data_IF_471491572372
#
_entry.id   IF_471491572372
#
_cell.length_a   1.000
_cell.length_b   1.000
_cell.length_c   1.000
_cell.angle_alpha   90.00
_cell.angle_beta   90.00
_cell.angle_gamma   90.00
#
_symmetry.space_group_name_H-M   'P 1'
#
loop_
_entity.id
_entity.type
_entity.pdbx_description
1 polymer ?
#
# COMPACT_ATOMS: atom_id res chain seq x y z
N UNK A 1 -23.76 -3.99 16.65
CA UNK A 1 -22.72 -4.90 16.93
C UNK A 1 -21.72 -5.90 15.64
N UNK A 2 -20.65 -5.92 15.94
CA UNK A 2 -19.67 -6.77 14.50
C UNK A 2 -19.98 -7.49 14.80
N UNK A 3 -19.94 -8.41 13.56
CA UNK A 3 -19.85 -9.92 13.39
C UNK A 3 -18.78 -10.38 13.37
N UNK A 4 -19.05 -12.06 14.20
CA UNK A 4 -17.76 -12.50 14.03
C UNK A 4 -16.50 -12.59 12.66
N UNK A 5 -17.42 -12.74 11.14
CA UNK A 5 -16.80 -12.83 10.09
C UNK A 5 -15.87 -11.30 10.02
N UNK A 6 -16.45 -9.81 10.26
CA UNK A 6 -15.59 -9.01 10.11
C UNK A 6 -14.62 -8.53 11.32
N UNK A 7 -14.21 -9.45 12.17
CA UNK A 7 -13.67 -9.72 12.98
C UNK A 7 -12.48 -10.36 12.51
N UNK A 8 -12.52 -11.33 12.35
CA UNK A 8 -11.79 -12.30 11.23
C UNK A 8 -11.25 -11.80 10.22
N UNK A 9 -12.00 -10.78 9.45
CA UNK A 9 -10.99 -10.03 8.14
C UNK A 9 -10.02 -8.78 8.69
N UNK A 10 -10.62 -8.48 10.00
CA UNK A 10 -9.70 -7.74 10.73
C UNK A 10 -8.37 -8.21 10.95
N UNK A 11 -8.59 -8.68 12.39
CA UNK A 11 -7.03 -9.83 12.49
C UNK A 11 -6.78 -10.34 11.18
N UNK A 12 -7.30 -10.63 10.36
CA UNK A 12 -5.82 -11.15 9.11
C UNK A 12 -5.37 -10.26 8.17
N UNK A 13 -6.29 -9.02 8.39
CA UNK A 13 -5.39 -7.61 7.72
C UNK A 13 -4.02 -7.27 8.81
N UNK A 14 -4.29 -7.21 10.04
CA UNK A 14 -3.53 -6.90 11.13
C UNK A 14 -1.99 -7.45 11.58
N UNK A 15 -2.09 -8.95 10.90
CA UNK A 15 -1.34 -10.10 11.05
C UNK A 15 -0.19 -9.44 9.77
N UNK A 16 -1.35 -9.61 8.90
CA UNK A 16 -0.69 -9.56 7.22
C UNK A 16 -0.02 -7.77 6.97
N UNK A 17 -0.66 -6.63 7.71
CA UNK A 17 0.03 -5.38 8.04
C UNK A 17 1.73 -5.66 8.77
N UNK A 18 1.34 -6.58 9.90
CA UNK A 18 2.79 -6.73 10.61
C UNK A 18 3.31 -7.62 9.87
N UNK A 19 3.19 -8.02 9.36
CA UNK A 19 4.44 -9.12 8.69
C UNK A 19 5.04 -7.94 7.36
N UNK A 20 4.40 -7.85 6.65
CA UNK A 20 4.79 -6.82 4.84
C UNK A 20 5.49 -5.50 6.14
N UNK A 21 5.11 -4.33 6.82
CA UNK A 21 5.54 -3.58 7.04
C UNK A 21 6.95 -4.12 8.13
N UNK A 22 6.51 -4.68 8.80
CA UNK A 22 8.01 -5.17 9.83
C UNK A 22 9.42 -5.59 8.99
N UNK A 23 8.70 -6.33 7.52
CA UNK A 23 9.69 -6.41 6.78
C UNK A 23 10.75 -5.24 6.07
N UNK A 24 9.86 -4.08 5.68
CA UNK A 24 10.06 -2.90 5.39
C UNK A 24 10.89 -2.29 6.21
N UNK A 25 10.26 -2.17 7.56
CA UNK A 25 10.75 -1.62 8.30
C UNK A 25 12.50 -1.84 9.03
N UNK A 26 12.55 -3.30 9.02
CA UNK A 26 13.67 -3.83 8.55
C UNK A 26 14.58 -3.20 7.71
N UNK A 27 14.19 -3.32 6.74
CA UNK A 27 15.28 -2.73 5.78
C UNK A 27 15.24 -0.95 5.57
N UNK A 28 14.37 -0.44 5.74
CA UNK A 28 14.16 0.97 5.67
C UNK A 28 14.00 1.76 6.88
N UNK A 29 13.97 1.31 7.76
CA UNK A 29 13.69 2.22 9.05
C UNK A 29 12.18 2.32 8.83
N UNK A 30 12.17 3.66 10.33
CA UNK A 30 10.25 3.79 10.21
C UNK A 30 10.17 4.62 9.17
N UNK A 31 8.86 4.45 8.76
CA UNK A 31 8.07 5.52 7.96
C UNK A 31 7.72 6.56 8.39
N UNK A 32 7.95 7.60 7.83
CA UNK A 32 7.17 9.19 8.48
C UNK A 32 5.93 9.23 8.09
N UNK A 33 5.34 8.70 7.13
CA UNK A 33 3.66 8.87 7.02
C UNK A 33 3.47 7.93 6.08
N UNK A 34 1.78 8.07 6.46
CA UNK A 34 0.84 7.40 5.89
C UNK A 34 -0.58 7.25 5.27
N UNK A 35 -1.03 6.91 4.14
CA UNK A 35 -2.34 7.53 3.43
C UNK A 35 -3.30 6.04 3.50
N UNK A 36 -4.50 6.19 4.25
CA UNK A 36 -5.27 4.84 3.88
C UNK A 36 -5.89 5.14 3.08
N UNK A 37 -6.09 4.42 1.87
CA UNK A 37 -7.57 4.25 1.09
C UNK A 37 -8.21 3.00 1.62
N UNK A 38 -9.17 3.67 1.54
CA UNK A 38 -10.31 3.00 2.33
C UNK A 38 -12.07 3.54 1.41
N UNK A 39 -12.56 2.53 1.06
CA UNK A 39 -13.92 2.80 -0.05
C UNK A 39 -15.14 2.55 0.55
N UNK A 40 -15.96 3.20 0.93
CA UNK A 40 -17.19 3.00 1.98
C UNK A 40 -18.06 1.76 1.12
N UNK A 41 -18.30 0.68 1.71
CA UNK A 41 -18.63 -0.55 1.22
C UNK A 41 -17.96 -1.59 0.64
N UNK A 42 -16.88 -1.26 0.35
CA UNK A 42 -15.84 -2.55 0.71
C UNK A 42 -14.78 -2.87 1.37
N UNK A 43 -14.61 -3.80 2.18
CA UNK A 43 -13.87 -4.36 2.80
C UNK A 43 -12.29 -4.21 2.75
N UNK A 44 -11.91 -4.01 1.11
CA UNK A 44 -10.48 -3.08 1.01
C UNK A 44 -10.38 -2.20 1.74
N UNK A 45 -8.74 -2.15 2.36
CA UNK A 45 -7.89 -1.22 3.10
C UNK A 45 -6.61 -1.59 2.08
N UNK A 46 -5.72 -0.55 1.46
CA UNK A 46 -4.88 -0.05 0.76
C UNK A 46 -4.01 0.93 1.74
N UNK A 47 -2.94 0.63 2.37
CA UNK A 47 -2.12 1.36 3.40
C UNK A 47 -1.17 1.70 2.47
N UNK A 48 -0.68 2.68 1.95
CA UNK A 48 0.62 3.52 1.55
C UNK A 48 1.30 4.03 2.45
N UNK A 49 2.40 3.48 2.63
CA UNK A 49 3.71 4.04 3.40
C UNK A 49 4.60 4.83 2.89
N UNK A 50 5.07 6.10 3.51
CA UNK A 50 6.20 6.98 2.92
C UNK A 50 7.62 6.62 3.68
N UNK A 51 8.82 6.36 3.43
CA UNK A 51 9.64 5.83 3.77
C UNK A 51 10.78 7.04 3.57
N UNK A 52 11.12 7.58 4.53
CA UNK A 52 12.15 8.69 3.89
C UNK A 52 13.54 7.92 3.04
N UNK A 53 14.35 8.71 2.53
CA UNK A 53 15.41 8.27 2.60
C UNK A 53 16.70 8.24 3.51
N UNK A 54 17.46 7.31 4.32
CA UNK A 54 18.50 7.17 5.43
C UNK A 54 19.93 7.78 4.41
N UNK A 55 20.19 9.06 4.99
CA UNK A 55 21.24 9.68 4.51
C UNK A 55 20.97 10.50 3.39
N UNK A 56 22.34 11.36 3.12
CA UNK A 56 22.30 12.36 1.74
C UNK A 56 21.99 11.46 0.31
N UNK A 57 22.35 10.32 0.08
CA UNK A 57 22.45 9.49 -1.26
C UNK A 57 21.03 8.39 -0.96
N UNK A 58 20.10 8.70 -0.17
CA UNK A 58 19.20 7.83 0.23
C UNK A 58 18.40 7.88 -0.75
N UNK A 59 17.81 6.71 -0.67
CA UNK A 59 16.49 6.69 -1.52
C UNK A 59 15.36 6.68 -0.82
N UNK A 60 14.34 7.24 -0.96
CA UNK A 60 12.80 7.33 -0.56
C UNK A 60 12.06 6.20 -1.30
N UNK A 61 11.03 5.83 -0.31
CA UNK A 61 10.25 4.73 -0.73
C UNK A 61 9.09 4.95 -0.42
N UNK A 62 8.04 5.20 -1.26
CA UNK A 62 6.85 4.54 -0.84
C UNK A 62 6.07 3.14 -1.32
N UNK A 63 5.73 2.48 -0.39
CA UNK A 63 5.22 0.93 -0.38
C UNK A 63 3.81 1.10 0.39
N UNK A 64 3.07 -0.14 -0.83
CA UNK A 64 1.53 -0.32 -0.63
C UNK A 64 1.79 -1.50 1.12
N UNK A 65 0.77 -1.74 1.54
CA UNK A 65 -0.09 -2.60 2.22
C UNK A 65 -1.15 -2.91 2.53
N UNK A 66 -1.55 -4.04 2.01
CA UNK A 66 -2.64 -4.44 1.86
C UNK A 66 -3.46 -4.71 0.12
N UNK A 67 -2.70 -4.03 -0.20
CA UNK A 67 -2.75 -4.31 -2.16
C UNK A 67 -2.74 -6.08 -2.20
N UNK A 68 -2.21 -6.99 -1.78
CA UNK A 68 -2.08 -7.99 -2.30
C UNK A 68 -3.53 -8.87 -1.64
N UNK A 69 -3.92 -8.16 -0.59
CA UNK A 69 -5.23 -8.97 -0.25
C UNK A 69 -6.59 -8.34 -0.75
N UNK A 70 -5.99 -7.78 -2.16
CA UNK A 70 -7.44 -6.94 -2.37
C UNK A 70 -7.75 -7.35 -3.16
N UNK A 71 -9.64 -7.90 -3.37
CA UNK A 71 -9.84 -8.74 -4.79
C UNK A 71 -10.14 -7.53 -5.79
N UNK A 72 -9.87 -8.52 -7.14
CA UNK A 72 -10.16 -7.61 -8.36
C UNK A 72 -11.86 -8.31 -8.84
N UNK A 73 -12.03 -7.54 -10.08
CA UNK A 73 -13.56 -7.76 -10.18
C UNK A 73 -13.61 -8.81 -10.42
N UNK A 74 -12.74 -9.81 -11.42
CA UNK A 74 -13.25 -11.14 -11.27
C UNK A 74 -12.91 -12.08 -9.73
N UNK A 75 -13.06 -11.53 -9.18
CA UNK A 75 -12.88 -12.30 -7.53
C UNK A 75 -11.47 -12.69 -7.38
N UNK A 76 -10.54 -12.69 -8.08
CA UNK A 76 -8.97 -13.03 -7.59
C UNK A 76 -8.30 -11.88 -6.53
N UNK A 77 -7.55 -11.98 -5.84
CA UNK A 77 -6.86 -11.67 -5.09
C UNK A 77 -5.53 -11.19 -5.89
N UNK A 78 -5.08 -9.33 -5.87
CA UNK A 78 -4.34 -8.61 -6.59
C UNK A 78 -3.00 -9.81 -6.30
N UNK A 79 -2.10 -10.10 -4.87
CA UNK A 79 -1.38 -11.16 -5.00
C UNK A 79 -0.09 -10.04 -4.55
N UNK A 80 -0.18 -8.73 -5.08
CA UNK A 80 1.24 -8.40 -4.73
C UNK A 80 1.27 -7.33 -4.22
N UNK A 81 2.01 -6.66 -3.23
CA UNK A 81 2.31 -5.12 -3.00
C UNK A 81 3.20 -4.10 -3.73
N UNK A 82 3.09 -2.77 -4.11
CA UNK A 82 3.11 -2.09 -4.91
C UNK A 82 4.66 -1.31 -3.95
N UNK A 83 5.71 -0.96 -4.69
CA UNK A 83 6.72 -0.24 -4.22
C UNK A 83 7.46 1.43 -5.38
N UNK A 84 7.72 2.01 -4.97
CA UNK A 84 8.06 3.07 -5.72
C UNK A 84 8.83 3.86 -5.26
N UNK A 85 10.83 3.53 -5.87
CA UNK A 85 11.90 4.16 -5.64
C UNK A 85 12.09 5.37 -5.70
N UNK A 86 12.31 6.44 -5.03
CA UNK A 86 12.44 7.97 -5.93
C UNK A 86 14.22 8.46 -5.37
N UNK A 87 14.48 9.23 -6.00
CA UNK A 87 15.43 10.12 -5.44
C UNK A 87 14.99 11.26 -4.00
N UNK A 88 15.85 11.42 -3.10
CA UNK A 88 15.64 12.20 -2.52
C UNK A 88 14.80 13.33 -2.06
N UNK A 89 14.61 14.09 -3.60
CA UNK A 89 14.01 15.32 -3.94
C UNK A 89 12.97 14.98 -4.37
N UNK A 90 12.82 13.52 -4.53
CA UNK A 90 10.85 12.99 -4.74
C UNK A 90 10.68 13.60 -6.43
N UNK A 91 11.85 13.99 -7.11
CA UNK A 91 11.63 14.47 -8.52
C UNK A 91 11.34 15.96 -8.18
N UNK A 92 11.15 16.64 -7.33
CA UNK A 92 10.70 17.98 -7.11
C UNK A 92 9.82 17.97 -6.79
N UNK A 93 8.59 16.83 -6.63
CA UNK A 93 7.37 17.40 -5.77
C UNK A 93 7.31 17.18 -4.13
N UNK A 94 5.77 17.49 -4.07
CA UNK A 94 6.00 17.28 -2.46
C UNK A 94 5.72 15.67 -2.52
N UNK A 95 5.63 15.38 -0.92
CA UNK A 95 5.06 14.25 -0.50
C UNK A 95 3.78 13.81 -0.64
N UNK A 96 2.91 14.67 -0.16
CA UNK A 96 2.01 14.44 -0.98
C UNK A 96 1.32 14.03 -2.30
N UNK A 97 2.06 15.21 -3.11
CA UNK A 97 1.63 15.20 -4.80
C UNK A 97 2.42 13.47 -5.03
N UNK A 98 3.05 12.94 -4.81
CA UNK A 98 3.56 11.13 -4.83
C UNK A 98 2.89 10.50 -4.30
N UNK A 99 1.91 10.71 -3.26
CA UNK A 99 0.51 10.09 -2.51
C UNK A 99 -0.39 9.68 -3.67
N UNK A 100 -0.61 10.98 -3.60
CA UNK A 100 -1.89 11.20 -4.86
C UNK A 100 -1.92 10.63 -5.95
N UNK A 101 -0.76 10.75 -6.36
CA UNK A 101 -0.47 9.61 -7.76
C UNK A 101 -0.50 8.65 -7.50
N UNK A 102 0.30 7.83 -6.53
CA UNK A 102 0.08 6.36 -6.29
C UNK A 102 -0.99 5.95 -5.46
N UNK A 103 -1.73 6.99 -5.27
CA UNK A 103 -3.13 6.18 -4.79
C UNK A 103 -4.47 6.40 -5.88
N UNK A 104 -4.13 6.99 -6.80
CA UNK A 104 -4.68 6.94 -8.14
C UNK A 104 -4.30 6.39 -9.17
N UNK A 105 -2.99 5.56 -9.15
CA UNK A 105 -2.94 4.17 -9.87
C UNK A 105 -3.29 2.92 -9.31
N UNK A 106 -3.38 3.19 -8.15
CA UNK A 106 -3.66 1.86 -6.77
C UNK A 106 -5.01 1.64 -7.46
N UNK A 107 -5.60 2.84 -7.39
CA UNK A 107 -7.42 2.50 -7.22
C UNK A 107 -7.69 2.38 -9.09
N UNK A 108 -6.97 3.18 -9.97
CA UNK A 108 -7.01 2.56 -11.22
C UNK A 108 -6.85 1.14 -11.39
N UNK A 109 -6.05 0.04 -11.13
CA UNK A 109 -5.82 -1.42 -10.95
C UNK A 109 -6.93 -1.60 -10.90
N UNK A 110 -6.75 -1.79 -9.28
CA UNK A 110 -8.26 -2.22 -8.31
C UNK A 110 -9.36 -2.17 -9.36
N UNK A 111 -9.78 -1.33 -10.22
CA UNK A 111 -11.16 -0.94 -10.88
C UNK A 111 -10.91 -1.28 -12.14
N UNK A 112 -9.84 -1.76 -13.02
CA UNK A 112 -9.83 -2.55 -14.13
C UNK A 112 -9.09 -3.64 -14.66
N UNK A 113 -8.11 -3.52 -13.71
CA UNK A 113 -7.29 -5.11 -14.17
C UNK A 113 -7.82 -6.88 -14.10
N UNK A 114 -8.05 -6.85 -15.06
CA UNK A 114 -8.92 -7.86 -15.60
C UNK A 114 -7.82 -9.30 -15.51
N UNK A 115 -6.31 -9.03 -15.02
CA UNK A 115 -5.47 -10.29 -15.12
C UNK A 115 -3.88 -9.93 -14.59
N UNK A 116 -3.49 -10.86 -13.87
CA UNK A 116 -2.38 -11.35 -12.93
C UNK A 116 -1.12 -11.06 -13.78
N UNK A 117 -0.30 -10.80 -14.87
CA UNK A 117 0.45 -10.80 -15.62
C UNK A 117 1.09 -9.64 -15.91
N UNK A 118 0.18 -8.85 -15.84
CA UNK A 118 0.32 -7.31 -16.39
C UNK A 118 0.38 -6.37 -14.66
N UNK A 119 1.44 -5.87 -14.37
CA UNK A 119 1.42 -4.95 -13.33
C UNK A 119 0.63 -3.92 -13.00
#
# INVERSE_FOLDING_TARGET
MMTEQTKASELAFDIRRSIILGAYMKEWAMPEYRVIMSRPGYETCVEVYYFPPVGEQGIARYATVGLSCTPRSDGRLIGTEWMLALTPELGGESVDRVFTYICDLVAHHIAISTDSEIP
#
